data_IF_267652205316
#
_entry.id   IF_267652205316
#
_cell.length_a   1.000
_cell.length_b   1.000
_cell.length_c   1.000
_cell.angle_alpha   90.00
_cell.angle_beta   90.00
_cell.angle_gamma   90.00
#
_symmetry.space_group_name_H-M   'P 1'
#
loop_
_entity.id
_entity.type
_entity.pdbx_description
1 polymer ?
#
# COMPACT_ATOMS: atom_id res chain seq x y z
N UNK A 1 29.36 -22.81 -9.31
CA UNK A 1 29.57 -22.41 -7.86
C UNK A 1 29.10 -22.92 -6.21
N UNK A 2 29.41 -23.10 -5.46
CA UNK A 2 29.36 -23.21 -4.12
C UNK A 2 28.18 -22.33 -3.65
N UNK A 3 26.81 -22.19 -3.17
CA UNK A 3 26.20 -21.65 -2.29
C UNK A 3 26.79 -20.34 -0.82
N UNK A 4 27.93 -21.35 -0.53
CA UNK A 4 28.62 -20.99 0.47
C UNK A 4 29.82 -19.79 0.07
N UNK A 5 30.45 -20.11 -0.82
CA UNK A 5 31.47 -19.04 -1.49
C UNK A 5 30.81 -17.98 -1.54
N UNK A 6 29.19 -18.17 -2.49
CA UNK A 6 28.20 -16.45 -3.27
C UNK A 6 27.93 -15.68 -1.78
N UNK A 7 27.68 -16.32 -0.89
CA UNK A 7 27.06 -15.96 1.03
C UNK A 7 29.08 -15.27 1.30
N UNK A 8 30.14 -16.29 1.38
CA UNK A 8 31.62 -15.45 1.86
C UNK A 8 31.56 -14.57 0.77
N UNK A 9 31.52 -14.58 -0.07
CA UNK A 9 32.28 -13.33 -1.03
C UNK A 9 31.02 -11.79 -0.82
N UNK A 10 29.73 -11.93 -0.48
CA UNK A 10 28.88 -11.22 0.08
C UNK A 10 29.08 -10.46 1.38
N UNK A 11 29.56 -11.60 2.08
CA UNK A 11 29.78 -11.04 3.17
C UNK A 11 31.15 -10.66 3.62
N UNK A 12 31.95 -10.64 2.73
CA UNK A 12 33.51 -9.73 2.63
C UNK A 12 33.14 -8.33 2.39
N UNK A 13 31.99 -8.17 1.62
CA UNK A 13 31.83 -6.96 1.01
C UNK A 13 32.16 -6.60 -0.51
N UNK A 14 32.11 -8.08 -1.09
CA UNK A 14 32.73 -8.46 -2.75
C UNK A 14 31.04 -8.03 -3.26
N UNK A 15 30.91 -7.63 -4.53
CA UNK A 15 30.11 -7.31 -5.77
C UNK A 15 29.95 -8.86 -6.54
N UNK A 16 28.10 -8.87 -5.83
CA UNK A 16 28.13 -10.43 -6.77
C UNK A 16 27.79 -10.14 -8.22
N UNK A 17 27.91 -11.06 -9.05
CA UNK A 17 27.57 -11.18 -10.75
C UNK A 17 26.56 -11.32 -10.79
N UNK A 18 25.80 -11.39 -11.69
CA UNK A 18 24.23 -11.74 -11.99
C UNK A 18 24.34 -13.11 -12.32
N UNK A 19 24.82 -13.69 -12.34
CA UNK A 19 25.24 -15.26 -12.55
C UNK A 19 24.81 -15.79 -11.21
N UNK A 20 25.93 -15.54 -10.73
CA UNK A 20 25.65 -16.07 -8.57
C UNK A 20 24.74 -15.02 -8.22
N UNK A 21 24.20 -14.37 -8.32
CA UNK A 21 22.56 -13.90 -7.60
C UNK A 21 21.52 -14.97 -8.40
N UNK A 22 21.92 -14.76 -9.71
CA UNK A 22 19.90 -15.85 -10.41
C UNK A 22 20.40 -17.30 -9.69
N UNK A 23 21.71 -17.85 -9.46
CA UNK A 23 22.16 -19.25 -8.51
C UNK A 23 21.55 -19.21 -7.64
N UNK A 24 22.10 -18.28 -6.07
CA UNK A 24 20.79 -18.10 -5.43
C UNK A 24 18.99 -17.57 -5.39
N UNK A 25 18.83 -17.19 -6.37
CA UNK A 25 17.71 -17.17 -6.45
C UNK A 25 16.91 -18.62 -6.78
N UNK A 26 17.25 -18.95 -7.82
CA UNK A 26 17.36 -20.58 -8.00
C UNK A 26 17.37 -21.26 -7.02
N UNK A 27 18.39 -21.41 -6.15
CA UNK A 27 18.38 -22.11 -4.87
C UNK A 27 17.21 -21.98 -3.85
N UNK A 28 17.04 -20.84 -3.81
CA UNK A 28 15.67 -20.24 -2.65
C UNK A 28 14.79 -20.89 -3.83
N UNK A 29 14.13 -20.60 -5.00
CA UNK A 29 13.08 -21.29 -5.61
C UNK A 29 13.21 -22.46 -5.68
N UNK A 30 14.07 -23.59 -6.12
CA UNK A 30 13.64 -25.11 -6.38
C UNK A 30 14.30 -25.88 -4.44
N UNK A 31 14.55 -25.31 -3.61
CA UNK A 31 14.95 -25.36 -2.52
C UNK A 31 16.69 -26.02 -2.08
N UNK A 32 17.30 -25.93 -3.23
CA UNK A 32 18.72 -25.75 -3.41
C UNK A 32 19.57 -25.62 -2.36
N UNK A 33 18.99 -24.30 -1.65
CA UNK A 33 19.56 -23.14 -0.54
C UNK A 33 18.69 -23.83 0.64
N UNK A 34 19.20 -24.37 1.58
CA UNK A 34 18.83 -24.13 2.85
C UNK A 34 18.29 -23.03 3.84
N UNK A 35 17.50 -23.16 4.83
CA UNK A 35 16.99 -21.88 4.96
C UNK A 35 18.22 -21.58 5.99
N UNK A 36 18.72 -21.42 6.34
CA UNK A 36 19.96 -21.39 7.27
C UNK A 36 21.00 -20.40 6.11
N UNK A 37 21.14 -20.79 4.92
CA UNK A 37 22.13 -20.02 3.78
C UNK A 37 21.04 -18.97 2.94
N UNK A 38 19.99 -19.07 3.27
CA UNK A 38 18.86 -17.77 2.82
C UNK A 38 18.85 -16.87 3.69
N UNK A 39 18.77 -16.99 5.29
CA UNK A 39 19.10 -16.14 5.85
C UNK A 39 20.47 -15.68 6.38
N UNK A 40 21.32 -16.32 5.87
CA UNK A 40 22.73 -15.77 6.19
C UNK A 40 23.25 -15.35 5.01
N UNK A 41 22.57 -15.40 3.47
CA UNK A 41 22.33 -14.34 2.39
C UNK A 41 21.87 -13.18 3.00
N UNK A 42 20.47 -12.90 3.25
CA UNK A 42 20.05 -11.86 3.83
C UNK A 42 20.38 -11.23 4.52
N UNK A 43 21.18 -11.64 5.81
CA UNK A 43 22.18 -11.26 6.81
C UNK A 43 23.17 -9.87 5.94
N UNK A 44 24.10 -11.04 5.34
CA UNK A 44 25.43 -10.95 4.45
C UNK A 44 24.67 -9.45 3.90
N UNK A 45 23.66 -9.40 2.94
CA UNK A 45 22.95 -8.48 2.16
C UNK A 45 22.39 -6.77 3.20
N UNK A 46 22.13 -7.60 4.75
CA UNK A 46 21.44 -6.51 5.22
C UNK A 46 23.01 -5.20 5.43
N UNK A 47 24.06 -6.23 6.12
CA UNK A 47 25.25 -5.17 6.62
C UNK A 47 25.98 -4.66 5.52
N UNK A 48 26.21 -5.32 3.95
CA UNK A 48 26.90 -4.73 3.02
C UNK A 48 26.48 -4.00 1.82
N UNK A 49 25.24 -4.51 1.80
CA UNK A 49 24.46 -3.75 0.51
C UNK A 49 23.97 -4.03 -0.67
N UNK A 50 23.94 -3.81 -1.17
CA UNK A 50 23.91 -4.06 -2.99
C UNK A 50 23.68 -2.83 -3.90
N UNK A 51 24.83 -3.35 -4.71
CA UNK A 51 24.60 -2.25 -5.91
C UNK A 51 23.71 -2.00 -6.70
N UNK A 52 23.29 -1.04 -7.17
CA UNK A 52 22.34 -1.02 -8.07
C UNK A 52 22.30 -2.34 -9.32
N UNK A 53 23.48 -2.93 -9.71
CA UNK A 53 23.46 -3.48 -10.80
C UNK A 53 22.71 -5.08 -9.90
N UNK A 54 23.61 -5.45 -8.67
CA UNK A 54 23.07 -6.51 -7.62
C UNK A 54 21.73 -6.36 -7.27
N UNK A 55 20.63 -5.43 -7.27
CA UNK A 55 19.49 -4.71 -7.22
C UNK A 55 18.83 -5.74 -8.23
N UNK A 56 19.05 -5.04 -9.67
CA UNK A 56 18.42 -5.26 -10.65
C UNK A 56 18.75 -6.90 -10.81
N UNK A 57 19.80 -7.57 -10.86
CA UNK A 57 19.99 -9.03 -10.85
C UNK A 57 19.17 -9.60 -9.73
N UNK A 58 18.75 -9.56 -8.76
CA UNK A 58 17.97 -10.16 -7.65
C UNK A 58 16.66 -9.89 -8.15
N UNK A 59 16.04 -8.55 -8.21
CA UNK A 59 14.55 -8.42 -8.95
C UNK A 59 14.37 -9.03 -10.20
N UNK A 60 15.17 -9.35 -10.99
CA UNK A 60 14.81 -9.92 -12.47
C UNK A 60 14.80 -11.72 -11.81
N UNK A 61 15.99 -12.15 -10.89
CA UNK A 61 16.05 -13.10 -10.39
C UNK A 61 14.94 -13.85 -10.00
N UNK A 62 14.03 -13.02 -9.14
CA UNK A 62 13.08 -13.38 -8.12
C UNK A 62 12.04 -13.40 -8.85
N UNK A 63 12.00 -12.52 -9.99
CA UNK A 63 11.08 -12.28 -11.02
C UNK A 63 10.56 -13.81 -11.92
N UNK A 64 12.35 -14.16 -12.48
CA UNK A 64 11.89 -15.21 -13.17
C UNK A 64 11.58 -16.59 -12.41
N UNK A 65 11.51 -16.72 -11.10
CA UNK A 65 11.10 -17.98 -10.54
C UNK A 65 9.69 -18.09 -10.64
N UNK A 66 8.82 -17.75 -11.44
CA UNK A 66 6.99 -18.24 -10.88
C UNK A 66 6.93 -17.44 -12.40
N UNK A 67 5.56 -17.32 -12.84
CA UNK A 67 5.26 -16.37 -13.98
C UNK A 67 5.04 -15.72 -14.22
N UNK A 68 5.44 -15.09 -15.10
CA UNK A 68 4.85 -13.65 -15.27
C UNK A 68 3.56 -13.12 -16.24
N UNK A 69 2.80 -12.34 -15.86
CA UNK A 69 1.05 -11.93 -16.50
C UNK A 69 1.85 -11.40 -17.73
N UNK A 70 1.21 -11.80 -18.93
CA UNK A 70 1.12 -10.84 -19.88
C UNK A 70 -0.21 -10.94 -20.67
N UNK A 71 -0.64 -9.41 -21.06
CA UNK A 71 -1.74 -8.73 -21.13
C UNK A 71 -2.08 -8.86 -22.71
N UNK A 72 -0.83 -8.55 -23.31
CA UNK A 72 -0.66 -8.54 -25.03
C UNK A 72 -2.19 -9.56 -25.72
N UNK A 73 -1.75 -10.41 -25.60
CA UNK A 73 -3.21 -11.37 -25.78
C UNK A 73 -4.57 -11.48 -25.72
N UNK A 74 -4.61 -10.51 -24.86
CA UNK A 74 -6.56 -10.12 -24.30
C UNK A 74 -6.34 -8.91 -24.87
N UNK A 75 -6.07 -8.63 -25.50
CA UNK A 75 -6.21 -6.90 -26.67
C UNK A 75 -6.70 -6.12 -25.96
N UNK A 76 -6.04 -5.92 -25.23
CA UNK A 76 -6.68 -4.73 -24.03
C UNK A 76 -6.30 -3.28 -25.05
N UNK A 77 -7.05 -2.40 -25.05
CA UNK A 77 -7.18 -1.13 -25.43
C UNK A 77 -6.22 -0.01 -25.48
N UNK A 78 -5.95 -0.63 -24.04
CA UNK A 78 -4.79 0.59 -23.08
C UNK A 78 -4.15 0.29 -22.27
N UNK A 79 -2.78 0.86 -22.35
CA UNK A 79 -1.84 0.22 -20.99
C UNK A 79 -1.77 -0.16 -20.01
N UNK A 80 -1.46 -1.32 -19.73
CA UNK A 80 -1.36 -1.89 -18.44
C UNK A 80 -0.60 -0.59 -17.48
N UNK A 81 -0.84 0.06 -16.31
CA UNK A 81 -0.55 0.46 -15.18
C UNK A 81 -0.84 0.21 -13.78
N UNK A 82 0.20 0.30 -12.98
CA UNK A 82 -0.40 0.14 -11.80
C UNK A 82 0.21 1.03 -10.51
N UNK A 83 -0.14 0.95 -9.02
CA UNK A 83 0.52 2.00 -8.43
C UNK A 83 0.81 0.70 -7.15
N UNK A 84 2.02 0.98 -5.83
CA UNK A 84 2.48 0.25 -5.06
C UNK A 84 2.59 1.58 -4.27
N UNK A 85 2.47 1.41 -2.97
CA UNK A 85 2.35 2.09 -1.42
C UNK A 85 3.21 1.32 -0.86
N UNK A 86 4.01 2.13 0.43
CA UNK A 86 5.57 1.77 1.12
C UNK A 86 4.18 0.87 2.33
N UNK A 87 2.96 1.79 2.50
CA UNK A 87 1.82 1.60 3.21
C UNK A 87 2.09 2.53 4.60
N UNK A 88 1.09 2.56 4.96
CA UNK A 88 0.52 3.98 5.64
C UNK A 88 -0.69 3.94 6.55
N UNK A 89 -1.12 4.53 7.78
CA UNK A 89 -2.25 4.32 8.74
C UNK A 89 -3.24 5.38 8.14
N UNK A 90 -4.25 4.64 7.55
CA UNK A 90 -5.46 5.03 6.88
C UNK A 90 -5.46 5.02 5.36
N UNK A 91 -4.16 4.45 4.75
CA UNK A 91 -3.81 4.41 3.49
C UNK A 91 -5.26 3.53 2.48
N UNK A 92 -6.10 4.06 2.28
CA UNK A 92 -6.98 3.60 1.38
C UNK A 92 -6.75 4.11 -0.30
N UNK A 93 -5.68 4.53 -0.17
CA UNK A 93 -5.47 5.60 -1.77
C UNK A 93 -5.82 4.36 -3.09
N UNK A 94 -5.28 3.31 -2.78
CA UNK A 94 -5.16 1.93 -4.10
C UNK A 94 -6.73 1.74 -4.29
N UNK A 95 -7.81 1.69 -3.19
CA UNK A 95 -9.19 1.45 -3.54
C UNK A 95 -9.78 2.64 -4.53
N UNK A 96 -9.76 3.87 -4.45
CA UNK A 96 -9.68 4.98 -4.95
C UNK A 96 -9.37 4.93 -6.45
N UNK A 97 -8.30 4.90 -6.15
CA UNK A 97 -6.89 5.41 -7.40
C UNK A 97 -6.86 3.78 -8.38
N UNK A 98 -7.17 2.84 -8.48
CA UNK A 98 -7.73 1.83 -9.01
C UNK A 98 -8.85 1.97 -9.93
N UNK A 99 -9.92 2.32 -9.51
CA UNK A 99 -11.22 2.93 -10.33
C UNK A 99 -11.01 4.23 -11.19
N UNK A 100 -10.37 5.28 -10.40
CA UNK A 100 -10.24 6.47 -11.13
C UNK A 100 -9.19 6.36 -12.55
N UNK A 101 -7.89 5.22 -12.21
CA UNK A 101 -7.24 5.23 -13.29
C UNK A 101 -7.98 4.13 -14.40
N UNK A 102 -8.71 3.30 -14.24
CA UNK A 102 -9.40 2.74 -15.08
C UNK A 102 -10.40 3.21 -15.73
N UNK A 103 -11.30 3.89 -15.27
CA UNK A 103 -12.17 5.30 -15.50
C UNK A 103 -11.68 6.44 -16.81
N UNK A 104 -10.09 6.71 -16.78
CA UNK A 104 -9.33 7.30 -17.70
C UNK A 104 -8.39 6.21 -18.55
N UNK A 105 -8.64 4.92 -18.69
CA UNK A 105 -8.38 4.69 -20.07
C UNK A 105 -7.11 3.32 -19.57
N UNK A 106 -7.13 3.42 -18.33
CA UNK A 106 -5.85 2.61 -18.24
C UNK A 106 -6.51 0.82 -17.68
N UNK A 107 -5.31 0.05 -17.89
CA UNK A 107 -5.83 -1.22 -17.02
C UNK A 107 -4.82 -1.35 -16.30
N UNK A 108 -5.60 -2.01 -14.60
CA UNK A 108 -5.09 -1.83 -13.68
C UNK A 108 -4.99 -3.45 -12.48
N UNK A 109 -4.22 -3.69 -13.23
CA UNK A 109 -4.35 -5.63 -12.42
C UNK A 109 -3.17 -5.18 -11.25
N UNK A 110 -3.93 -4.91 -10.32
CA UNK A 110 -3.32 -4.37 -8.92
C UNK A 110 -3.09 -5.49 -8.08
N UNK A 111 -1.97 -6.12 -7.72
CA UNK A 111 -1.54 -7.14 -6.80
C UNK A 111 -1.55 -6.78 -5.53
N UNK A 112 -1.41 -6.70 -4.88
CA UNK A 112 -1.59 -6.10 -3.37
C UNK A 112 -1.28 -6.95 -1.88
N UNK A 113 -0.97 -6.50 -0.81
CA UNK A 113 -0.54 -7.22 0.17
C UNK A 113 -1.91 -6.99 1.34
N UNK A 114 -1.85 -8.19 2.74
CA UNK A 114 -2.65 -8.19 3.78
C UNK A 114 -1.59 -7.05 4.40
N UNK A 115 -1.89 -6.04 5.89
CA UNK A 115 -1.78 -5.79 6.36
C UNK A 115 -0.57 -5.90 7.83
N UNK A 116 0.10 -5.60 8.19
CA UNK A 116 0.62 -6.47 9.78
C UNK A 116 1.71 -5.16 10.33
N UNK A 117 1.38 -5.60 11.56
CA UNK A 117 1.54 -3.99 12.70
C UNK A 117 0.50 -2.93 12.68
N UNK A 118 1.07 -1.95 12.39
CA UNK A 118 0.08 -0.72 12.62
C UNK A 118 -0.03 -0.41 11.36
N UNK A 119 0.27 -0.74 10.41
CA UNK A 119 -0.29 -0.42 9.12
C UNK A 119 -1.35 -1.28 8.45
N UNK A 120 -2.64 -0.93 7.75
CA UNK A 120 -3.92 -1.52 7.27
C UNK A 120 -3.28 -2.35 6.30
N UNK A 121 -3.56 -3.10 5.83
CA UNK A 121 -3.41 -4.22 4.77
C UNK A 121 -4.50 -3.48 3.16
N UNK A 122 -4.46 -3.17 2.11
CA UNK A 122 -5.49 -3.16 1.25
C UNK A 122 -6.42 -4.42 1.08
N UNK A 123 -5.78 -5.31 1.25
CA UNK A 123 -6.68 -6.66 1.14
C UNK A 123 -7.75 -6.98 2.24
N UNK A 124 -7.14 -6.37 3.38
CA UNK A 124 -7.98 -6.57 4.35
C UNK A 124 -9.32 -5.54 4.73
N UNK A 125 -8.76 -4.28 4.11
CA UNK A 125 -9.94 -3.57 3.88
C UNK A 125 -11.39 -4.14 2.82
N UNK A 126 -10.73 -4.80 1.42
CA UNK A 126 -11.52 -5.17 0.64
C UNK A 126 -11.79 -6.44 1.16
N UNK A 127 -11.73 -7.35 1.94
CA UNK A 127 -11.96 -8.41 2.52
C UNK A 127 -13.28 -8.31 3.86
N UNK A 128 -13.27 -7.10 3.86
CA UNK A 128 -14.44 -6.65 5.07
C UNK A 128 -15.89 -6.36 4.33
N UNK A 129 -15.68 -6.31 2.69
CA UNK A 129 -16.94 -6.24 2.07
C UNK A 129 -17.41 -8.08 1.76
N UNK A 130 -18.52 -8.08 2.17
CA UNK A 130 -19.09 -9.08 1.89
C UNK A 130 -19.10 -10.10 0.81
N UNK A 131 -18.87 -11.26 0.56
CA UNK A 131 -18.39 -11.78 -0.47
C UNK A 131 -17.16 -11.52 -1.71
N UNK A 132 -16.46 -10.53 -1.31
CA UNK A 132 -15.23 -10.27 -2.23
C UNK A 132 -14.54 -10.91 -2.32
N UNK A 133 -13.61 -11.60 -3.11
CA UNK A 133 -12.71 -12.66 -3.44
C UNK A 133 -11.60 -11.76 -3.58
N UNK A 134 -10.62 -11.80 -2.88
CA UNK A 134 -9.30 -11.46 -2.55
C UNK A 134 -8.34 -12.17 -3.21
N UNK A 135 -8.27 -13.89 -3.20
CA UNK A 135 -7.79 -14.62 -4.36
C UNK A 135 -8.33 -15.58 -5.10
N UNK A 136 -8.69 -14.30 -6.38
CA UNK A 136 -9.38 -15.59 -7.25
C UNK A 136 -8.53 -16.24 -8.27
N UNK A 137 -9.03 -17.25 -8.64
CA UNK A 137 -8.10 -17.80 -9.69
C UNK A 137 -7.91 -16.89 -10.75
N UNK A 138 -6.45 -17.23 -11.57
CA UNK A 138 -5.75 -16.54 -12.69
C UNK A 138 -6.82 -15.79 -13.52
N UNK A 139 -8.14 -16.52 -13.92
CA UNK A 139 -9.01 -16.43 -15.02
C UNK A 139 -9.76 -15.42 -14.80
N UNK A 140 -10.60 -15.85 -13.65
CA UNK A 140 -11.34 -14.52 -13.06
C UNK A 140 -10.71 -13.16 -13.12
N UNK A 141 -9.24 -13.40 -12.50
CA UNK A 141 -8.72 -12.31 -12.67
C UNK A 141 -8.65 -11.39 -13.86
N UNK A 142 -7.66 -12.07 -14.53
CA UNK A 142 -7.53 -11.84 -16.32
C UNK A 142 -9.01 -11.44 -16.78
N UNK A 143 -10.28 -11.40 -16.49
CA UNK A 143 -11.50 -11.35 -17.13
C UNK A 143 -12.11 -10.14 -16.31
N UNK A 144 -11.70 -9.89 -15.11
CA UNK A 144 -12.28 -8.33 -14.60
C UNK A 144 -11.44 -7.42 -14.73
N UNK A 145 -10.37 -7.48 -15.10
CA UNK A 145 -9.46 -6.32 -15.78
C UNK A 145 -9.66 -6.17 -17.71
N UNK A 146 -10.12 -7.07 -17.54
CA UNK A 146 -10.03 -6.91 -19.51
C UNK A 146 -11.76 -6.02 -19.27
N UNK A 147 -12.68 -6.86 -18.35
CA UNK A 147 -14.24 -6.67 -18.57
C UNK A 147 -14.25 -4.92 -17.93
N UNK A 148 -13.55 -4.65 -17.17
CA UNK A 148 -14.32 -3.74 -15.96
C UNK A 148 -12.84 -2.74 -16.05
N UNK A 149 -11.73 -2.44 -16.28
CA UNK A 149 -10.50 -2.27 -16.41
C UNK A 149 -9.25 -2.57 -15.06
N UNK A 150 -10.38 -2.68 -13.78
CA UNK A 150 -8.74 -2.74 -12.45
C UNK A 150 -10.05 -4.20 -11.92
N UNK A 151 -8.47 -4.55 -11.12
CA UNK A 151 -9.13 -5.65 -10.89
C UNK A 151 -8.02 -5.25 -9.26
N UNK A 152 -7.96 -5.74 -8.08
CA UNK A 152 -7.60 -5.62 -6.60
C UNK A 152 -7.45 -6.55 -6.08
N UNK A 153 -6.35 -7.76 -6.02
CA UNK A 153 -6.35 -9.22 -5.32
C UNK A 153 -5.16 -9.53 -5.22
N UNK A 154 -4.95 -10.47 -4.14
CA UNK A 154 -3.59 -11.03 -3.20
C UNK A 154 -2.69 -11.48 -4.52
N UNK A 155 -1.24 -11.66 -3.75
CA UNK A 155 -0.72 -12.09 -4.57
C UNK A 155 -0.66 -14.01 -5.11
N UNK A 156 -1.23 -14.32 -6.17
CA UNK A 156 -0.77 -15.96 -6.40
C UNK A 156 0.27 -16.54 -5.99
N UNK A 157 0.04 -18.05 -5.84
CA UNK A 157 1.21 -19.18 -5.70
C UNK A 157 2.56 -18.52 -6.65
N UNK A 158 2.12 -18.18 -7.54
CA UNK A 158 2.95 -18.69 -8.78
C UNK A 158 3.67 -17.35 -9.48
N UNK A 159 3.31 -16.32 -8.67
CA UNK A 159 3.91 -14.93 -8.80
C UNK A 159 5.10 -14.96 -7.89
N UNK A 160 6.25 -14.79 -8.20
CA UNK A 160 7.75 -14.78 -7.41
C UNK A 160 8.12 -15.47 -6.18
N UNK A 161 7.74 -16.57 -6.32
CA UNK A 161 7.83 -17.78 -5.44
C UNK A 161 8.54 -17.35 -4.47
N UNK A 162 9.90 -17.50 -5.41
CA UNK A 162 11.29 -17.14 -4.57
C UNK A 162 11.25 -15.95 -3.58
N UNK A 163 10.67 -15.03 -4.08
CA UNK A 163 10.42 -13.75 -2.99
C UNK A 163 9.47 -14.20 -2.06
N UNK A 164 8.68 -14.49 -2.08
CA UNK A 164 7.66 -15.49 -1.08
C UNK A 164 8.56 -16.41 0.13
N UNK A 165 9.24 -17.19 -0.36
CA UNK A 165 9.92 -17.19 0.43
C UNK A 165 11.01 -17.09 0.91
N UNK A 166 11.71 -16.49 0.39
CA UNK A 166 12.97 -14.90 0.52
C UNK A 166 12.15 -14.12 1.83
N UNK A 167 11.15 -13.53 1.85
CA UNK A 167 10.10 -12.89 2.86
C UNK A 167 9.95 -13.44 3.82
N UNK A 168 9.91 -14.65 4.09
CA UNK A 168 9.27 -15.64 5.03
C UNK A 168 10.80 -15.46 6.19
N UNK A 169 11.73 -15.86 5.03
CA UNK A 169 13.01 -15.98 5.94
C UNK A 169 13.29 -15.19 6.45
N UNK A 170 13.13 -13.78 5.77
CA UNK A 170 13.61 -12.01 6.51
C UNK A 170 12.28 -11.66 7.81
N UNK A 171 11.03 -12.14 7.57
CA UNK A 171 10.27 -11.95 9.14
C UNK A 171 11.27 -12.47 10.33
N UNK A 172 11.38 -13.80 9.95
CA UNK A 172 11.69 -13.86 11.30
C UNK A 172 13.44 -14.07 11.49
N UNK A 173 14.50 -13.20 10.68
CA UNK A 173 15.75 -12.84 10.64
C UNK A 173 15.52 -11.25 11.10
N UNK A 174 14.75 -10.57 11.02
CA UNK A 174 14.69 -9.44 11.51
C UNK A 174 15.94 -8.43 9.99
N UNK A 175 15.18 -9.07 9.08
CA UNK A 175 16.46 -7.89 8.04
C UNK A 175 15.04 -7.58 6.71
N UNK A 176 13.82 -7.67 7.22
CA UNK A 176 12.87 -6.95 6.41
C UNK A 176 13.38 -5.71 5.91
N UNK A 177 13.71 -5.10 6.93
CA UNK A 177 14.14 -3.30 6.36
C UNK A 177 15.47 -3.07 5.57
N UNK A 178 16.16 -4.15 5.21
CA UNK A 178 17.46 -3.72 4.32
C UNK A 178 16.22 -3.33 2.84
N UNK A 179 16.66 -1.99 2.55
CA UNK A 179 16.41 -1.07 0.99
C UNK A 179 16.60 -2.27 0.12
N UNK A 180 18.01 -2.77 -0.22
CA UNK A 180 18.16 -3.96 -1.07
C UNK A 180 17.25 -5.21 -1.23
N UNK A 181 16.78 -5.63 -0.29
CA UNK A 181 16.09 -6.80 -0.26
C UNK A 181 14.80 -6.18 -0.54
N UNK A 182 14.26 -4.97 0.05
CA UNK A 182 12.94 -4.71 0.27
C UNK A 182 12.62 -3.89 -1.31
N UNK A 183 13.56 -3.66 -2.08
CA UNK A 183 13.45 -3.23 -3.64
C UNK A 183 13.02 -4.05 -4.98
N UNK A 184 13.72 -5.02 -4.21
CA UNK A 184 13.70 -6.20 -5.07
C UNK A 184 12.55 -7.28 -5.04
N UNK A 185 11.64 -7.21 -3.46
CA UNK A 185 10.78 -8.12 -2.96
C UNK A 185 9.29 -7.02 -3.94
N UNK A 186 9.34 -6.01 -3.75
CA UNK A 186 8.34 -4.96 -4.35
C UNK A 186 8.52 -5.40 -6.02
N UNK A 187 9.51 -5.07 -6.83
CA UNK A 187 9.92 -4.80 -8.21
C UNK A 187 9.72 -6.33 -8.40
N UNK A 188 9.93 -7.42 -8.11
CA UNK A 188 9.77 -8.98 -8.49
C UNK A 188 8.22 -8.98 -8.66
N UNK A 189 7.51 -8.76 -7.63
CA UNK A 189 6.02 -8.87 -7.94
C UNK A 189 5.71 -7.93 -9.05
N UNK A 190 6.11 -6.56 -9.09
CA UNK A 190 5.59 -5.81 -10.19
C UNK A 190 5.92 -6.04 -11.59
N UNK A 191 7.29 -6.21 -11.69
CA UNK A 191 7.81 -6.95 -12.88
C UNK A 191 6.75 -8.45 -12.94
N UNK A 192 6.42 -9.47 -12.67
CA UNK A 192 5.41 -10.65 -12.62
C UNK A 192 4.35 -10.01 -12.60
N UNK A 193 3.81 -8.95 -12.86
CA UNK A 193 2.34 -8.71 -12.87
C UNK A 193 2.22 -8.23 -14.61
N UNK A 194 3.39 -8.16 -15.39
CA UNK A 194 3.25 -7.65 -17.10
C UNK A 194 2.96 -6.10 -16.89
N UNK A 195 3.90 -5.43 -16.35
CA UNK A 195 2.85 -3.70 -16.41
C UNK A 195 3.95 -3.47 -17.77
N UNK A 196 3.54 -2.19 -18.36
CA UNK A 196 3.81 -1.12 -18.79
C UNK A 196 4.69 0.40 -17.96
N UNK A 197 4.07 0.51 -16.68
CA UNK A 197 4.66 1.42 -16.06
C UNK A 197 3.75 1.34 -14.72
N UNK A 198 4.75 1.96 -13.81
CA UNK A 198 4.36 1.91 -11.93
C UNK A 198 4.59 3.16 -11.63
N UNK A 199 4.04 3.62 -10.76
CA UNK A 199 3.40 4.68 -10.03
C UNK A 199 3.69 4.03 -8.27
N UNK A 200 4.71 4.63 -7.76
CA UNK A 200 5.24 3.95 -6.36
C UNK A 200 4.88 5.93 -5.25
N UNK A 201 4.16 5.44 -4.36
CA UNK A 201 3.91 5.66 -3.05
C UNK A 201 4.66 5.65 -1.92
N UNK A 202 5.61 6.35 -1.73
CA UNK A 202 6.69 6.25 -1.01
C UNK A 202 6.37 6.95 0.14
N UNK A 203 5.67 6.43 1.20
CA UNK A 203 4.93 6.81 2.29
C UNK A 203 6.17 7.11 3.55
N UNK A 204 6.33 8.35 4.04
CA UNK A 204 7.55 8.93 4.85
C UNK A 204 6.98 10.07 6.09
N UNK A 205 7.19 9.26 7.46
CA UNK A 205 6.59 9.87 8.81
C UNK A 205 6.35 8.67 9.84
N UNK A 206 6.34 9.17 10.56
CA UNK A 206 5.93 8.01 11.88
C UNK A 206 4.57 7.10 11.64
N UNK A 207 4.03 7.21 10.56
CA UNK A 207 2.39 5.92 10.09
C UNK A 207 3.14 5.13 9.11
N UNK A 208 4.39 5.52 8.50
CA UNK A 208 5.39 4.81 7.55
C UNK A 208 6.22 3.77 8.21
N UNK A 209 6.68 3.04 7.09
CA UNK A 209 7.84 2.26 7.07
C UNK A 209 9.35 2.70 6.98
N UNK A 210 9.16 3.92 6.29
CA UNK A 210 10.15 5.40 6.42
C UNK A 210 9.78 6.42 7.06
N UNK A 211 10.45 6.28 8.38
CA UNK A 211 10.12 7.02 9.63
C UNK A 211 11.04 8.82 9.24
N UNK A 212 12.30 9.11 8.13
CA UNK A 212 12.91 9.82 8.01
C UNK A 212 12.64 10.02 5.95
N UNK A 213 12.69 11.95 5.74
CA UNK A 213 12.82 11.71 4.63
C UNK A 213 14.28 11.51 3.77
N UNK A 214 15.39 11.17 4.20
CA UNK A 214 15.97 10.60 3.56
C UNK A 214 16.29 9.12 3.46
N UNK A 215 15.49 8.31 4.58
CA UNK A 215 15.42 6.92 4.43
C UNK A 215 14.34 7.16 2.82
N UNK A 216 12.99 7.53 3.05
CA UNK A 216 12.23 7.89 1.80
C UNK A 216 12.63 7.79 0.86
N UNK A 217 13.58 9.13 0.24
CA UNK A 217 14.39 9.38 -0.92
C UNK A 217 15.27 8.32 -1.12
N UNK A 218 15.84 7.47 -0.38
CA UNK A 218 17.09 6.57 -0.43
C UNK A 218 16.17 5.15 -1.37
N UNK A 219 14.82 4.78 -0.64
CA UNK A 219 13.88 3.63 -1.23
C UNK A 219 13.31 4.51 -2.47
N UNK A 220 12.95 5.71 -2.81
CA UNK A 220 12.41 6.18 -3.47
C UNK A 220 13.10 6.56 -5.24
N UNK A 221 14.36 6.44 -4.87
CA UNK A 221 15.61 7.16 -6.02
C UNK A 221 16.18 4.76 -6.07
N UNK A 222 16.11 4.19 -5.20
CA UNK A 222 16.71 2.79 -5.45
C UNK A 222 15.40 2.24 -6.20
N UNK A 223 14.02 2.65 -6.13
CA UNK A 223 12.91 1.83 -6.49
C UNK A 223 12.72 2.22 -8.00
N UNK A 224 13.26 3.40 -8.24
CA UNK A 224 12.71 3.92 -9.41
C UNK A 224 14.38 3.62 -10.43
N UNK A 225 15.53 3.75 -9.95
CA UNK A 225 16.31 3.09 -10.81
C UNK A 225 16.46 1.58 -10.78
N UNK A 226 16.27 0.57 -10.13
CA UNK A 226 16.23 -0.79 -10.47
C UNK A 226 15.10 -0.81 -10.89
N UNK A 227 13.65 -0.42 -11.27
CA UNK A 227 12.27 -0.35 -11.69
C UNK A 227 13.04 -0.40 -13.51
N UNK A 228 13.60 1.21 -13.71
CA UNK A 228 13.93 1.50 -14.97
C UNK A 228 14.88 0.85 -15.66
N UNK A 229 15.92 0.31 -15.02
CA UNK A 229 16.67 -0.53 -15.32
C UNK A 229 16.07 -1.86 -15.61
N UNK A 230 15.35 -2.20 -14.90
CA UNK A 230 14.52 -3.81 -15.20
C UNK A 230 13.69 -3.64 -16.42
N UNK A 231 13.68 -2.63 -16.97
CA UNK A 231 12.65 -2.27 -18.36
C UNK A 231 10.98 -1.85 -17.75
N UNK A 232 11.09 -1.57 -16.75
CA UNK A 232 9.78 -0.96 -16.23
C UNK A 232 9.30 0.22 -16.03
N UNK A 233 8.97 1.02 -16.84
CA UNK A 233 9.02 2.74 -16.60
C UNK A 233 8.65 3.19 -15.24
N UNK A 234 9.12 3.87 -14.42
CA UNK A 234 8.57 3.75 -12.64
C UNK A 234 8.92 5.22 -12.52
N UNK A 235 7.95 6.21 -11.49
CA UNK A 235 7.95 7.25 -10.96
C UNK A 235 7.52 7.11 -9.71
N UNK A 236 8.42 7.75 -8.79
CA UNK A 236 7.70 7.81 -7.29
C UNK A 236 7.67 9.15 -6.68
N UNK A 237 6.38 8.89 -5.77
CA UNK A 237 6.31 10.13 -5.42
C UNK A 237 6.59 9.98 -3.61
N UNK A 238 6.91 10.92 -3.01
CA UNK A 238 7.38 10.87 -1.67
C UNK A 238 5.98 11.78 -0.76
N UNK A 239 5.65 10.99 0.25
CA UNK A 239 3.88 11.33 0.82
C UNK A 239 3.99 11.64 2.54
N UNK A 240 3.93 12.67 3.00
CA UNK A 240 3.53 12.50 3.93
C UNK A 240 2.92 11.99 4.82
N UNK A 241 3.25 11.07 5.97
CA UNK A 241 2.58 10.10 7.01
C UNK A 241 2.76 10.32 8.32
N UNK A 242 3.22 11.30 8.86
CA UNK A 242 3.12 11.71 10.17
C UNK A 242 1.73 12.47 10.56
N UNK A 243 0.84 12.37 9.84
CA UNK A 243 -0.81 12.21 10.08
C UNK A 243 -1.28 10.71 9.69
N UNK A 244 -2.54 10.91 9.94
CA UNK A 244 -3.33 9.92 9.19
C UNK A 244 -4.28 10.07 7.58
N UNK A 245 -4.04 9.31 6.64
CA UNK A 245 -4.51 9.65 5.57
C UNK A 245 -6.06 9.72 5.14
N UNK A 246 -6.36 10.40 5.13
CA UNK A 246 -8.17 10.55 5.55
C UNK A 246 -8.42 10.94 6.40
N UNK A 247 -9.70 10.68 7.14
CA UNK A 247 -10.64 10.56 8.33
C UNK A 247 -11.02 9.47 9.04
N UNK A 248 -11.16 7.98 8.33
CA UNK A 248 -11.24 7.26 9.10
C UNK A 248 -9.96 5.93 8.88
N UNK A 249 -9.88 4.90 9.46
CA UNK A 249 -8.81 4.28 10.22
C UNK A 249 -9.61 2.72 10.46
N UNK A 250 -9.13 1.54 9.91
CA UNK A 250 -10.20 0.67 10.00
C UNK A 250 -10.63 0.10 8.90
N UNK A 251 -10.73 -1.79 8.48
CA UNK A 251 -11.11 -1.69 7.42
C UNK A 251 -12.31 -1.41 6.36
N UNK A 252 -13.48 -1.60 7.40
CA UNK A 252 -14.57 -1.49 6.70
C UNK A 252 -15.14 0.18 6.62
N UNK A 253 -14.09 0.80 7.95
CA UNK A 253 -14.33 2.27 7.73
C UNK A 253 -13.79 3.01 6.71
N UNK A 254 -12.56 2.23 6.57
CA UNK A 254 -12.09 3.07 5.04
C UNK A 254 -12.95 2.51 4.03
N UNK A 255 -13.24 1.46 3.84
CA UNK A 255 -13.80 1.42 2.49
C UNK A 255 -15.66 2.41 2.39
N UNK A 256 -16.01 2.64 3.43
CA UNK A 256 -17.04 3.38 3.85
C UNK A 256 -16.40 5.05 3.52
N UNK A 257 -15.12 5.45 3.59
CA UNK A 257 -14.64 5.95 3.18
C UNK A 257 -14.37 6.77 1.86
N UNK A 258 -14.33 5.75 1.20
CA UNK A 258 -13.82 5.07 -0.48
C UNK A 258 -14.92 5.24 -1.02
N UNK A 259 -16.05 4.59 -0.32
CA UNK A 259 -17.55 4.83 -1.72
C UNK A 259 -18.18 5.94 -1.19
N UNK A 260 -18.11 6.90 -0.45
CA UNK A 260 -18.39 8.65 -0.43
C UNK A 260 -17.34 9.38 -0.82
N UNK A 261 -16.52 8.67 -1.02
CA UNK A 261 -15.25 9.85 -2.07
C UNK A 261 -15.36 9.58 -3.56
N UNK A 262 -15.57 8.31 -3.76
CA UNK A 262 -15.84 7.94 -5.21
C UNK A 262 -17.40 8.82 -5.59
N UNK A 263 -18.26 8.32 -4.47
CA UNK A 263 -19.49 9.26 -5.10
C UNK A 263 -19.49 10.99 -5.00
N UNK A 264 -18.47 11.39 -4.62
CA UNK A 264 -18.59 12.85 -4.29
C UNK A 264 -19.59 12.78 -3.11
N UNK A 265 -20.11 12.32 -1.76
CA UNK A 265 -20.76 12.56 -1.12
C UNK A 265 -20.09 13.12 0.26
N UNK A 266 -20.43 13.83 1.25
CA UNK A 266 -19.50 14.72 2.12
C UNK A 266 -18.42 15.07 1.63
N UNK A 267 -17.54 15.58 2.73
CA UNK A 267 -16.01 16.68 2.25
C UNK A 267 -15.19 15.53 2.26
N UNK A 268 -14.80 15.67 0.76
CA UNK A 268 -13.80 14.69 0.79
C UNK A 268 -12.01 15.42 1.44
N UNK A 269 -11.18 14.50 1.92
CA UNK A 269 -10.66 15.00 2.91
C UNK A 269 -9.34 15.50 1.62
N UNK A 270 -8.68 16.88 2.34
CA UNK A 270 -7.97 17.29 1.04
C UNK A 270 -6.48 16.75 0.88
N UNK A 271 -6.16 16.09 1.82
CA UNK A 271 -4.69 15.24 1.88
C UNK A 271 -5.10 14.22 1.16
N UNK A 272 -5.77 13.66 1.04
CA UNK A 272 -6.26 12.10 0.52
C UNK A 272 -6.70 12.50 -1.14
N UNK A 273 -7.18 13.61 -0.96
CA UNK A 273 -7.66 14.11 -2.37
C UNK A 273 -6.47 14.07 -3.21
N UNK A 274 -5.40 15.09 -2.80
CA UNK A 274 -3.82 15.51 -3.37
C UNK A 274 -3.05 14.11 -3.51
N UNK A 275 -3.04 13.23 -2.73
CA UNK A 275 -2.17 12.17 -2.79
C UNK A 275 -2.46 11.13 -4.13
N UNK A 276 -4.10 10.49 -4.19
CA UNK A 276 -5.18 10.24 -4.94
C UNK A 276 -4.81 10.77 -6.28
N UNK A 277 -4.97 11.92 -6.42
CA UNK A 277 -5.07 12.46 -7.82
C UNK A 277 -3.80 13.22 -8.20
N UNK A 278 -2.44 13.19 -7.45
CA UNK A 278 -1.18 13.29 -7.98
C UNK A 278 -0.93 12.02 -8.21
N UNK A 279 -0.83 10.96 -7.74
CA UNK A 279 -0.57 9.57 -8.29
C UNK A 279 -1.48 9.35 -9.65
N UNK A 280 -2.61 9.51 -9.63
CA UNK A 280 -3.63 8.82 -10.73
C UNK A 280 -2.74 10.37 -11.91
N UNK A 281 -2.46 11.59 -11.79
CA UNK A 281 -1.99 12.09 -12.96
C UNK A 281 -0.81 11.29 -13.33
N UNK A 282 0.30 10.91 -12.48
CA UNK A 282 1.31 10.12 -13.28
C UNK A 282 1.05 8.88 -13.69
N UNK A 283 -0.10 7.94 -13.24
CA UNK A 283 -0.35 6.53 -13.97
C UNK A 283 -0.73 7.06 -15.58
N UNK A 284 -1.59 8.35 -15.73
CA UNK A 284 -1.78 8.59 -16.73
C UNK A 284 -0.90 9.39 -17.96
N UNK A 285 -0.24 9.76 -17.21
CA UNK A 285 0.99 10.33 -17.99
C UNK A 285 1.36 9.13 -18.30
N UNK A 286 2.58 7.68 -17.09
CA UNK A 286 3.16 7.25 -17.86
C UNK A 286 2.30 6.30 -18.85
N UNK A 287 0.93 5.92 -18.76
CA UNK A 287 0.54 5.19 -19.72
C UNK A 287 0.24 5.99 -20.65
N UNK A 288 0.82 6.99 -20.97
CA UNK A 288 1.04 7.99 -22.93
C UNK A 288 -0.56 7.92 -22.96
N UNK A 289 -1.55 8.12 -21.93
CA UNK A 289 -2.77 8.94 -22.38
C UNK A 289 -2.97 10.31 -21.34
N UNK A 290 -2.08 10.90 -21.06
CA UNK A 290 -1.68 12.55 -21.10
C UNK A 290 -0.01 12.84 -21.27
N UNK A 291 0.15 14.12 -21.78
CA UNK A 291 0.83 14.58 -21.72
C UNK A 291 2.25 14.56 -20.57
N UNK A 292 1.24 15.08 -19.52
CA UNK A 292 2.12 15.18 -18.09
C UNK A 292 1.04 14.38 -17.00
N UNK A 293 1.78 14.78 -15.90
CA UNK A 293 1.19 14.13 -15.05
C UNK A 293 -0.03 15.33 -14.17
N UNK A 294 0.23 16.55 -14.96
CA UNK A 294 -0.94 17.65 -14.57
C UNK A 294 -2.22 17.62 -15.56
N UNK A 295 -1.35 17.25 -16.62
CA UNK A 295 -3.15 16.97 -17.59
C UNK A 295 -3.63 15.30 -17.48
N UNK A 296 -3.05 14.94 -16.77
CA UNK A 296 -3.43 13.29 -16.51
C UNK A 296 -3.93 13.41 -15.38
N UNK A 297 -3.56 14.41 -14.42
CA UNK A 297 -4.48 14.81 -13.19
C UNK A 297 -6.08 15.69 -13.77
N UNK A 298 -5.79 16.47 -14.72
CA UNK A 298 -6.89 16.90 -14.55
C UNK A 298 -8.38 15.95 -15.44
N UNK A 299 -8.37 14.63 -16.16
CA UNK A 299 -8.32 13.52 -16.23
C UNK A 299 -9.37 12.77 -15.56
N UNK A 300 -8.35 12.64 -14.50
CA UNK A 300 -8.64 11.70 -13.48
C UNK A 300 -9.71 12.55 -12.26
N UNK A 301 -9.74 14.13 -12.04
CA UNK A 301 -10.61 14.59 -11.75
C UNK A 301 -11.69 14.58 -12.54
N UNK A 302 -11.89 14.92 -13.98
CA UNK A 302 -13.43 14.35 -14.35
C UNK A 302 -13.50 13.27 -14.52
N UNK A 303 -13.11 12.13 -14.51
CA UNK A 303 -13.66 10.61 -14.33
C UNK A 303 -14.28 10.30 -12.69
N UNK A 304 -13.60 11.24 -11.48
CA UNK A 304 -14.25 11.32 -10.52
C UNK A 304 -15.41 11.92 -10.24
N UNK A 305 -15.52 13.41 -11.39
CA UNK A 305 -16.54 13.98 -11.10
C UNK A 305 -17.54 13.32 -11.83
N UNK A 306 -17.74 13.11 -12.94
CA UNK A 306 -18.61 12.70 -13.63
C UNK A 306 -19.30 10.98 -12.84
N UNK A 307 -19.00 10.82 -12.34
CA UNK A 307 -19.37 9.50 -11.77
C UNK A 307 -18.55 8.07 -12.07
N UNK A 308 -18.01 7.94 -13.11
CA UNK A 308 -17.40 6.99 -13.95
C UNK A 308 -16.46 5.91 -13.02
N UNK A 309 -15.78 6.64 -12.42
CA UNK A 309 -14.76 5.75 -11.38
C UNK A 309 -15.61 5.60 -9.90
N UNK A 310 -16.88 5.87 -9.55
CA UNK A 310 -17.48 4.65 -9.13
C UNK A 310 -18.23 3.89 -9.55
N UNK A 311 -18.72 3.91 -10.31
CA UNK A 311 -19.42 2.93 -11.23
C UNK A 311 -18.18 1.83 -11.71
N UNK A 312 -17.03 1.90 -11.98
CA UNK A 312 -15.64 0.90 -12.32
C UNK A 312 -15.64 0.46 -10.88
N UNK A 313 -15.22 0.83 -9.90
CA UNK A 313 -15.18 0.46 -8.47
C UNK A 313 -16.27 -0.44 -8.29
N UNK A 314 -17.80 -0.27 -8.63
CA UNK A 314 -19.02 -1.24 -8.14
C UNK A 314 -18.84 -2.34 -9.23
N UNK A 315 -18.24 -2.33 -10.15
CA UNK A 315 -18.21 -3.20 -11.00
C UNK A 315 -16.85 -4.20 -10.84
N UNK A 316 -16.16 -3.68 -10.19
CA UNK A 316 -14.80 -4.15 -9.87
C UNK A 316 -15.04 -4.83 -8.74
N UNK A 317 -16.15 -4.43 -7.80
CA UNK A 317 -16.65 -5.13 -6.68
C UNK A 317 -17.27 -6.91 -7.35
N UNK A 318 -17.85 -6.35 -7.80
CA UNK A 318 -19.07 -7.24 -8.14
C UNK A 318 -18.57 -8.54 -9.21
N UNK A 319 -17.58 -8.20 -9.86
CA UNK A 319 -16.90 -8.81 -10.40
C UNK A 319 -15.88 -10.15 -9.99
N UNK A 320 -15.27 -9.46 -8.54
CA UNK A 320 -14.63 -10.23 -7.55
C UNK A 320 -15.87 -11.15 -6.72
N UNK A 321 -17.11 -10.69 -6.66
CA UNK A 321 -18.01 -11.51 -5.68
C UNK A 321 -18.02 -11.14 -5.09
N UNK A 322 -18.25 -9.78 -4.59
CA UNK A 322 -18.86 -9.36 -4.04
C UNK A 322 -19.90 -8.15 -4.67
N UNK A 323 -21.36 -7.57 -3.64
CA UNK A 323 -22.19 -7.02 -4.24
C UNK A 323 -21.96 -5.99 -5.01
N UNK A 324 -23.38 -6.40 -6.28
CA UNK A 324 -23.45 -5.06 -7.51
C UNK A 324 -24.01 -4.06 -7.12
N UNK A 325 -24.79 -3.74 -5.59
CA UNK A 325 -25.36 -2.67 -5.22
C UNK A 325 -24.24 -1.87 -4.17
N UNK A 326 -23.08 -2.37 -3.86
CA UNK A 326 -22.54 -2.09 -3.34
C UNK A 326 -22.22 -0.13 -3.03
N UNK A 327 -22.56 0.85 -3.98
CA UNK A 327 -22.75 2.70 -3.44
C UNK A 327 -24.05 2.59 -3.24
N UNK A 328 -24.67 2.06 -3.28
CA UNK A 328 -26.02 2.47 -2.60
C UNK A 328 -26.42 1.73 -1.34
N UNK A 329 -26.07 0.58 -1.12
CA UNK A 329 -26.07 0.25 0.22
C UNK A 329 -24.99 -0.36 1.05
N UNK A 330 -23.62 0.66 0.73
CA UNK A 330 -22.16 0.25 1.60
C UNK A 330 -22.70 -0.74 3.06
N UNK A 331 -23.50 -0.21 3.96
CA UNK A 331 -23.45 -0.18 4.88
C UNK A 331 -23.96 -1.91 5.49
N UNK A 332 -24.77 -2.08 4.47
CA UNK A 332 -25.06 -3.39 4.40
C UNK A 332 -24.50 -4.55 4.35
N UNK A 333 -23.13 -4.39 3.84
CA UNK A 333 -22.15 -5.21 3.06
C UNK A 333 -21.22 -5.55 4.05
N UNK A 334 -20.89 -3.78 5.20
CA UNK A 334 -19.55 -4.34 5.99
C UNK A 334 -19.83 -4.37 7.28
N UNK A 335 -19.12 -4.93 8.37
CA UNK A 335 -19.60 -5.16 9.52
C UNK A 335 -19.68 -4.20 10.37
N UNK A 336 -20.32 -3.91 11.16
CA UNK A 336 -20.27 -2.76 12.52
C UNK A 336 -20.07 -3.60 13.47
N UNK A 337 -19.55 -2.17 14.56
CA UNK A 337 -19.22 -1.80 15.59
C UNK A 337 -20.24 -2.13 16.99
N UNK A 338 -20.41 -2.99 17.79
CA UNK A 338 -21.01 -3.02 18.47
C UNK A 338 -20.94 -1.95 19.99
N UNK A 339 -20.13 -0.83 20.18
CA UNK A 339 -19.49 0.17 20.37
C UNK A 339 -18.87 1.33 19.84
N UNK A 340 -19.65 2.71 20.31
CA UNK A 340 -19.39 4.04 19.34
C UNK A 340 -18.85 5.28 20.57
N UNK A 341 -17.61 4.85 20.58
CA UNK A 341 -17.70 5.77 21.86
C UNK A 341 -16.71 7.40 21.20
N UNK A 342 -16.93 8.69 21.52
CA UNK A 342 -16.00 10.03 21.16
C UNK A 342 -14.79 9.59 21.87
N UNK A 343 -13.71 10.25 21.34
CA UNK A 343 -12.23 10.68 22.12
C UNK A 343 -12.47 11.80 21.99
N UNK A 344 -12.77 12.62 23.20
CA UNK A 344 -12.80 14.09 23.88
C UNK A 344 -11.01 14.33 24.09
N UNK A 345 -10.88 15.29 23.96
CA UNK A 345 -9.58 16.29 23.78
C UNK A 345 -9.77 16.73 25.68
N UNK A 346 -8.89 16.55 25.92
CA UNK A 346 -8.68 16.84 27.43
C UNK A 346 -8.15 18.30 27.78
N UNK A 347 -7.96 19.10 26.43
CA UNK A 347 -7.82 20.44 26.76
C UNK A 347 -7.98 21.01 25.76
N UNK A 348 -8.11 22.43 25.28
CA UNK A 348 -8.54 23.54 24.42
C UNK A 348 -7.00 23.89 23.78
N UNK A 349 -7.16 24.11 22.79
CA UNK A 349 -5.86 24.49 22.34
C UNK A 349 -6.44 24.19 19.89
N UNK A 350 -4.67 24.35 20.05
CA UNK A 350 -4.51 23.48 18.51
C UNK A 350 -4.09 22.10 18.13
N UNK A 351 -4.49 21.48 17.41
CA UNK A 351 -3.82 19.98 17.07
C UNK A 351 -2.45 20.71 16.83
N UNK A 352 -1.22 20.37 17.40
CA UNK A 352 -0.13 20.68 17.02
C UNK A 352 0.52 19.32 16.44
N UNK A 353 0.33 18.14 16.56
CA UNK A 353 0.67 17.02 15.91
C UNK A 353 -0.15 15.60 16.37
N UNK A 354 0.21 14.37 15.51
CA UNK A 354 0.23 13.25 16.06
C UNK A 354 1.04 12.01 15.78
N UNK A 355 0.85 11.07 16.61
CA UNK A 355 1.81 9.84 16.22
C UNK A 355 1.08 9.33 15.33
N UNK A 356 0.80 8.82 14.38
CA UNK A 356 0.21 8.06 12.91
C UNK A 356 0.62 6.78 13.91
N UNK A 357 1.25 6.40 14.11
CA UNK A 357 1.97 4.87 14.30
C UNK A 357 1.47 4.68 15.38
N UNK A 358 0.95 5.41 16.75
CA UNK A 358 0.36 5.17 18.05
C UNK A 358 -1.44 5.11 17.53
N UNK A 359 -1.62 5.79 16.39
CA UNK A 359 -3.13 5.50 15.91
C UNK A 359 -3.33 4.22 15.32
N UNK A 360 -2.55 3.85 14.77
CA UNK A 360 -2.38 3.02 13.75
C UNK A 360 -2.50 1.45 14.46
N UNK A 361 -1.47 1.62 16.01
CA UNK A 361 -1.35 0.38 16.89
C UNK A 361 -2.66 0.60 17.90
N UNK A 362 -3.55 1.61 17.92
CA UNK A 362 -5.24 1.70 18.40
C UNK A 362 -5.87 0.82 17.73
N UNK A 363 -5.78 0.73 16.45
CA UNK A 363 -6.56 -0.03 15.89
C UNK A 363 -5.86 -1.52 15.49
N UNK A 364 -5.28 -2.04 15.96
CA UNK A 364 -4.86 -3.11 16.12
C UNK A 364 -4.76 -3.77 17.53
N UNK A 365 -4.99 -2.97 18.45
CA UNK A 365 -5.60 -2.83 19.88
C UNK A 365 -6.78 -3.17 20.12
N UNK A 366 -7.70 -2.85 19.18
CA UNK A 366 -9.83 -2.80 18.83
C UNK A 366 -9.28 -4.55 18.09
N UNK A 367 -8.33 -5.34 17.67
CA UNK A 367 -8.40 -6.12 16.92
C UNK A 367 -8.54 -6.07 15.32
N UNK A 368 -8.54 -4.92 14.70
CA UNK A 368 -9.18 -3.99 13.17
C UNK A 368 -7.27 -4.56 12.06
N UNK A 369 -6.12 -4.65 13.18
CA UNK A 369 -5.62 -5.49 12.63
C UNK A 369 -4.30 -6.68 12.84
N UNK A 370 -3.69 -6.77 12.06
CA UNK A 370 -2.70 -8.62 12.60
C UNK A 370 -1.30 -7.93 13.78
N UNK A 371 -1.30 -8.31 14.53
CA UNK A 371 -0.02 -8.52 15.58
C UNK A 371 1.04 -9.91 15.39
N UNK A 372 -0.01 -11.06 14.35
CA UNK A 372 0.95 -11.73 14.00
C UNK A 372 0.21 -11.76 12.26
N UNK A 373 1.05 -12.92 11.78
CA UNK A 373 0.38 -12.94 10.47
C UNK A 373 -1.01 -13.93 9.65
N UNK A 374 -1.24 -14.99 11.24
CA UNK A 374 -2.43 -15.71 11.28
C UNK A 374 -3.49 -15.17 12.10
N UNK A 375 -3.38 -13.61 12.68
CA UNK A 375 -4.24 -13.47 13.11
C UNK A 375 -5.49 -12.56 13.19
N UNK A 376 -6.17 -13.43 13.32
CA UNK A 376 -8.07 -13.00 12.90
C UNK A 376 -7.85 -11.30 12.95
N UNK A 377 -9.28 -11.11 12.22
CA UNK A 377 -9.30 -9.62 12.04
C UNK A 377 -10.85 -9.31 12.22
N UNK A 378 -11.14 -7.94 13.51
CA UNK A 378 -12.30 -7.82 13.27
C UNK A 378 -12.49 -6.52 12.08
N UNK A 379 -13.09 -6.66 10.95
CA UNK A 379 -13.24 -5.51 10.16
C UNK A 379 -14.17 -4.31 10.50
N UNK A 380 -14.84 -4.68 11.52
CA UNK A 380 -15.95 -3.63 12.33
C UNK A 380 -15.25 -2.17 12.96
N UNK A 381 -13.98 -2.78 13.31
CA UNK A 381 -13.32 -1.63 14.58
C UNK A 381 -12.39 -0.44 13.59
N UNK A 382 -11.95 -0.02 14.58
CA UNK A 382 -11.56 1.35 14.09
C UNK A 382 -11.84 2.90 14.49
N UNK A 383 -11.14 3.78 14.08
CA UNK A 383 -11.61 4.83 13.95
C UNK A 383 -12.39 5.75 13.01
N UNK A 384 -13.24 6.48 13.41
CA UNK A 384 -13.65 7.85 12.46
C UNK A 384 -13.45 9.29 12.91
N UNK A 385 -13.76 9.85 11.55
CA UNK A 385 -14.00 11.89 11.76
C UNK A 385 -12.70 11.76 12.69
N UNK A 386 -11.22 11.53 12.47
CA UNK A 386 -10.24 11.82 13.05
C UNK A 386 -9.60 13.30 12.46
N UNK A 387 -9.51 14.39 13.68
CA UNK A 387 -9.37 15.24 13.35
C UNK A 387 -8.06 15.84 12.94
N UNK A 388 -7.74 16.82 11.56
CA UNK A 388 -6.61 16.93 11.11
C UNK A 388 -5.42 18.27 11.96
N UNK A 389 -4.25 17.77 12.02
CA UNK A 389 -3.56 18.94 12.55
C UNK A 389 -3.44 20.36 11.63
N UNK A 390 -3.79 21.37 13.05
CA UNK A 390 -3.83 22.69 12.76
C UNK A 390 -5.20 23.02 13.22
N UNK A 391 -6.34 21.87 13.12
CA UNK A 391 -7.42 21.78 13.92
C UNK A 391 -7.83 22.96 14.92
N UNK A 392 -8.39 23.96 15.58
CA UNK A 392 -8.89 24.17 16.79
C UNK A 392 -10.12 23.55 17.65
N UNK A 393 -9.71 23.26 18.60
CA UNK A 393 -10.17 22.57 19.69
C UNK A 393 -10.33 22.79 21.38
N UNK A 394 -11.48 22.51 21.37
CA UNK A 394 -12.07 22.88 23.15
C UNK A 394 -12.04 21.85 23.77
N UNK A 395 -11.48 22.23 25.36
CA UNK A 395 -11.63 21.02 25.81
C UNK A 395 -13.04 20.14 26.22
N UNK A 396 -13.22 18.80 25.63
CA UNK A 396 -14.18 18.05 25.46
C UNK A 396 -14.60 18.18 24.21
N UNK A 397 -13.87 18.49 23.36
CA UNK A 397 -14.45 18.95 21.76
C UNK A 397 -13.93 17.21 21.23
N UNK A 398 -14.46 16.55 20.08
CA UNK A 398 -13.96 15.65 19.55
C UNK A 398 -13.02 15.02 18.91
N UNK A 399 -11.82 14.26 19.59
CA UNK A 399 -10.76 14.29 18.66
C UNK A 399 -10.40 13.30 17.37
N UNK A 400 -11.82 12.25 17.66
CA UNK A 400 -12.37 11.07 16.76
C UNK A 400 -13.32 10.26 17.49
N UNK A 401 -13.89 9.51 16.28
CA UNK A 401 -14.61 8.41 17.22
C UNK A 401 -14.34 7.06 17.12
N UNK A 402 -14.03 6.39 18.33
CA UNK A 402 -14.16 4.69 18.45
C UNK A 402 -15.06 4.20 18.02
N UNK A 403 -14.56 3.07 17.15
CA UNK A 403 -15.28 1.70 17.15
C UNK A 403 -14.67 0.45 17.57
N UNK A 404 -15.60 -0.16 18.72
CA UNK A 404 -14.80 -1.45 19.22
C UNK A 404 -15.84 -2.16 19.13
N UNK A 405 -15.34 -3.54 19.91
CA UNK A 405 -16.26 -4.75 19.96
C UNK A 405 -17.13 -4.44 21.53
N UNK A 406 -16.16 -3.90 22.58
CA UNK A 406 -16.41 -4.14 23.66
C UNK A 406 -16.30 -2.63 24.86
N UNK A 407 -16.56 -2.60 25.77
CA UNK A 407 -16.52 -0.97 26.42
C UNK A 407 -14.79 -0.89 26.87
N UNK A 408 -14.36 -1.91 27.66
CA UNK A 408 -13.27 -2.46 27.62
C UNK A 408 -12.01 -1.67 26.63
N UNK A 409 -12.57 -2.25 25.62
CA UNK A 409 -11.45 -1.73 24.32
C UNK A 409 -11.96 -0.48 23.74
N UNK A 410 -12.85 -0.59 24.03
CA UNK A 410 -13.03 1.63 23.62
C UNK A 410 -12.55 2.23 24.30
N UNK A 411 -12.47 2.15 25.73
CA UNK A 411 -11.70 2.76 26.79
C UNK A 411 -10.06 2.74 26.64
N UNK A 412 -9.86 1.85 26.27
CA UNK A 412 -8.24 1.46 25.51
C UNK A 412 -7.88 2.43 24.67
N UNK A 413 -8.16 2.10 23.28
CA UNK A 413 -8.20 2.82 22.46
C UNK A 413 -8.23 4.35 22.33
N UNK A 414 -9.44 5.12 23.50
CA UNK A 414 -9.32 6.13 23.69
C UNK A 414 -8.23 6.84 24.12
N UNK A 415 -8.05 6.05 25.53
CA UNK A 415 -6.44 6.89 25.99
C UNK A 415 -5.17 6.48 25.19
N UNK A 416 -5.23 5.40 24.14
CA UNK A 416 -3.93 5.63 22.97
C UNK A 416 -4.48 6.88 22.25
N UNK A 417 -5.21 6.98 21.80
CA UNK A 417 -5.56 7.81 20.79
C UNK A 417 -5.47 9.34 21.23
N UNK A 418 -5.92 9.67 22.69
CA UNK A 418 -5.72 10.70 23.21
C UNK A 418 -4.03 11.32 23.33
N UNK A 419 -2.94 10.25 23.94
CA UNK A 419 -1.85 10.01 23.70
C UNK A 419 -1.15 10.57 22.73
N UNK A 420 -1.55 9.82 21.74
CA UNK A 420 -0.91 9.87 20.16
C UNK A 420 -1.48 11.59 19.72
N UNK A 421 -2.33 12.18 20.11
CA UNK A 421 -2.60 13.34 19.59
C UNK A 421 -1.93 14.42 20.84
N UNK A 422 -1.33 15.50 19.76
CA UNK A 422 -0.74 16.71 21.09
C UNK A 422 -1.55 17.97 20.66
N UNK A 423 -1.73 18.52 21.53
CA UNK A 423 -2.70 19.66 21.62
C UNK A 423 -1.75 20.66 22.09
N UNK A 424 -1.88 22.14 21.55
CA UNK A 424 -0.85 23.26 21.77
C UNK A 424 -1.74 24.40 21.48
N UNK A 425 -0.71 25.78 22.24
CA UNK A 425 -1.68 26.92 22.19
C UNK A 425 -1.19 27.40 20.58
N UNK A 426 -0.57 26.87 19.40
CA UNK A 426 -0.23 27.09 18.24
C UNK A 426 -0.04 25.65 17.71
N UNK A 427 -0.13 25.84 16.24
CA UNK A 427 0.04 24.91 15.60
C UNK A 427 1.26 25.33 14.58
N UNK A 428 2.87 24.14 14.37
CA UNK A 428 3.32 24.36 12.79
C UNK A 428 2.21 24.47 11.82
N UNK A 429 3.14 25.02 10.76
CA UNK A 429 2.84 25.20 9.06
C UNK A 429 2.84 23.62 8.94
N UNK A 430 1.59 24.12 8.16
CA UNK A 430 1.56 22.55 7.63
C UNK A 430 2.46 22.03 6.67
N UNK A 431 2.91 20.92 6.47
CA UNK A 431 3.76 20.51 5.47
C UNK A 431 2.83 19.85 4.02
N UNK A 432 2.92 19.92 3.11
CA UNK A 432 2.77 19.33 1.41
C UNK A 432 2.69 17.72 2.24
N UNK A 433 1.52 17.93 1.33
CA UNK A 433 1.53 16.31 1.39
C UNK A 433 2.44 15.12 0.53
N UNK A 434 2.45 15.93 -0.68
CA UNK A 434 3.23 15.59 -1.69
C UNK A 434 4.62 16.47 -1.69
N UNK A 435 5.59 15.00 -1.03
CA UNK A 435 7.02 15.87 -0.30
C UNK A 435 8.01 16.19 -1.70
N UNK A 436 8.10 14.78 -2.47
CA UNK A 436 9.02 14.53 -3.63
C UNK A 436 8.42 13.96 -4.57
N UNK A 437 8.82 14.33 -5.70
CA UNK A 437 8.77 13.93 -6.86
C UNK A 437 10.09 12.94 -7.50
N UNK A 438 10.38 11.48 -7.67
CA UNK A 438 12.00 10.97 -8.36
C UNK A 438 11.31 10.24 -9.48
N UNK A 439 11.66 10.50 -10.32
CA UNK A 439 11.91 9.90 -11.75
C UNK A 439 13.10 10.04 -12.51
N UNK A 440 13.64 9.02 -13.58
CA UNK A 440 14.75 9.31 -13.83
C UNK A 440 14.61 10.71 -15.05
#
# INVERSE_FOLDING_TARGET
MLPQEIIRKKRDGQELSADEIGLVCRGIHDGGLSEGQVAAFAMAVFFRGMTTAERVALTVGLTSSGTTLEWKSLGLPGPVIDKHSSGGVGDKVSLMLAPIAAACGLFVPMISGRGLGHTGGTLDKLAAISGYETQPDLETFRKVVREVGCAIIGQTDDLAPADRRLYATRDVTATVESIPLLVSSILSKKLAAGLDGLAMDVKCGSGAFCDTEAMARDLAQSLVAVANRAGLPTVALITDMDRVLGRNVGNALEVVETVEYLKGEGTRDARLHEVVMALAGEMVALGGLAPSAVAGRARAEAALADGRAAEVFARMVAGLGGPDDILEHTPRYLAHATVIRPCNAGRSGRVAGMNARQIGMAVVALGGGRAHADSAINYSVGLTEMIDVGTPIRAGGTLCIVHAASDDEADRAVDIVRQAIRIEDSAPDGRPVIMHRVAQ
#
